data_IF_640538438726
#
_entry.id   IF_640538438726
#
_cell.length_a   1.000
_cell.length_b   1.000
_cell.length_c   1.000
_cell.angle_alpha   90.00
_cell.angle_beta   90.00
_cell.angle_gamma   90.00
#
_symmetry.space_group_name_H-M   'P 1'
#
loop_
_entity.id
_entity.type
_entity.pdbx_description
1 polymer ?
#
# COMPACT_ATOMS: atom_id res chain seq x y z
N UNK A 1 6.63 -3.10 -20.89
CA UNK A 1 5.88 -3.53 -19.98
C UNK A 1 5.32 -3.40 -18.49
N UNK A 2 4.51 -3.15 -18.56
CA UNK A 2 3.18 -2.32 -17.83
C UNK A 2 2.28 -3.51 -16.86
N UNK A 3 2.87 -4.33 -16.21
CA UNK A 3 1.99 -5.43 -15.35
C UNK A 3 2.40 -5.44 -13.83
N UNK A 4 3.88 -5.41 -13.61
CA UNK A 4 4.67 -5.23 -12.60
C UNK A 4 4.19 -4.44 -11.45
N UNK A 5 4.35 -2.91 -11.99
CA UNK A 5 3.53 -1.51 -11.40
C UNK A 5 2.14 -1.65 -10.72
N UNK A 6 1.60 -2.48 -11.36
CA UNK A 6 -0.15 -2.50 -11.00
C UNK A 6 -0.12 -3.60 -9.85
N UNK A 7 0.53 -4.45 -9.61
CA UNK A 7 0.48 -5.35 -8.71
C UNK A 7 1.04 -4.31 -6.60
N UNK A 8 2.30 -4.02 -6.78
CA UNK A 8 3.45 -3.28 -5.76
C UNK A 8 2.50 -2.27 -5.26
N UNK A 9 2.55 -0.89 -6.70
CA UNK A 9 2.45 0.09 -6.28
C UNK A 9 1.03 0.96 -6.55
N UNK A 10 0.12 0.31 -7.61
CA UNK A 10 -1.07 0.34 -7.07
C UNK A 10 -2.16 0.00 -6.38
N UNK A 11 -1.57 -1.20 -5.61
CA UNK A 11 -2.09 -2.07 -4.38
C UNK A 11 -1.93 -0.88 -3.28
N UNK A 12 -0.88 -0.28 -2.79
CA UNK A 12 -0.27 0.27 -1.85
C UNK A 12 -1.09 1.59 -1.83
N UNK A 13 -1.11 2.19 -2.87
CA UNK A 13 -1.78 3.68 -2.92
C UNK A 13 -3.24 3.26 -2.72
N UNK A 14 -3.98 1.85 -3.54
CA UNK A 14 -5.60 1.97 -3.20
C UNK A 14 -5.54 1.61 -1.46
N UNK A 15 -4.49 0.99 -0.61
CA UNK A 15 -4.45 1.27 0.21
C UNK A 15 -4.20 2.96 1.55
N UNK A 16 -3.69 2.97 0.83
CA UNK A 16 -3.50 4.86 1.25
C UNK A 16 -4.37 5.53 0.94
N UNK A 17 -5.20 5.61 -0.02
CA UNK A 17 -6.55 5.93 -0.54
C UNK A 17 -7.99 5.73 0.37
N UNK A 18 -7.88 4.48 0.55
CA UNK A 18 -8.69 3.75 1.55
C UNK A 18 -7.92 4.37 3.24
N UNK A 19 -7.31 4.27 3.38
CA UNK A 19 -7.14 4.75 5.23
C UNK A 19 -7.77 6.00 4.74
N UNK A 20 -7.06 7.62 4.10
CA UNK A 20 -7.90 8.64 3.85
C UNK A 20 -8.77 9.17 4.29
N UNK A 21 -9.91 7.98 3.36
CA UNK A 21 -11.37 7.88 2.87
C UNK A 21 -11.93 7.55 4.64
N UNK A 22 -10.89 6.67 5.48
CA UNK A 22 -11.58 5.89 6.74
C UNK A 22 -10.98 7.06 8.12
N UNK A 23 -10.27 8.10 7.73
CA UNK A 23 -9.57 9.10 8.91
C UNK A 23 -8.37 7.74 9.54
N UNK A 24 -7.62 6.82 8.70
CA UNK A 24 -6.80 5.99 9.40
C UNK A 24 -5.71 6.91 8.97
N UNK A 25 -4.47 6.33 9.31
CA UNK A 25 -2.81 6.49 9.22
C UNK A 25 -2.82 6.40 8.24
N UNK A 26 -2.19 6.74 7.11
CA UNK A 26 -1.84 6.63 5.61
C UNK A 26 -1.34 5.38 5.20
N UNK A 27 -0.43 5.46 6.48
CA UNK A 27 0.62 3.76 6.21
C UNK A 27 -0.10 2.61 7.20
N UNK A 28 -1.10 2.86 7.87
CA UNK A 28 -1.63 1.61 8.16
C UNK A 28 -2.00 0.51 7.31
N UNK A 29 -1.58 -0.69 7.46
CA UNK A 29 -1.50 -1.49 6.73
C UNK A 29 -0.10 -1.75 5.82
N UNK A 30 0.68 -0.58 5.44
CA UNK A 30 1.51 -0.47 4.14
C UNK A 30 2.92 -0.74 5.08
N UNK A 31 2.68 -0.90 6.28
CA UNK A 31 4.03 -0.96 6.57
C UNK A 31 4.63 -2.52 6.93
N UNK A 32 5.54 -2.86 5.58
CA UNK A 32 5.97 -4.27 5.52
C UNK A 32 7.17 -3.92 6.28
N UNK A 33 7.19 -4.11 7.54
CA UNK A 33 8.27 -4.62 8.33
C UNK A 33 9.05 -5.76 7.41
N UNK A 34 9.82 -5.34 7.05
CA UNK A 34 10.51 -6.65 6.23
C UNK A 34 11.52 -7.43 7.04
N UNK A 35 10.81 -8.16 7.33
CA UNK A 35 11.11 -9.46 8.64
C UNK A 35 11.83 -10.32 7.04
N UNK A 36 12.99 -9.68 6.75
CA UNK A 36 14.81 -10.42 6.30
C UNK A 36 14.67 -11.89 6.76
N UNK A 37 13.86 -12.26 5.97
CA UNK A 37 14.73 -14.14 6.13
C UNK A 37 14.59 -14.56 4.96
#
# INVERSE_FOLDING_TARGET
MAIDNLGKGAAAQAIQNANLMCGLDEAAGLRFDGLGV
#
